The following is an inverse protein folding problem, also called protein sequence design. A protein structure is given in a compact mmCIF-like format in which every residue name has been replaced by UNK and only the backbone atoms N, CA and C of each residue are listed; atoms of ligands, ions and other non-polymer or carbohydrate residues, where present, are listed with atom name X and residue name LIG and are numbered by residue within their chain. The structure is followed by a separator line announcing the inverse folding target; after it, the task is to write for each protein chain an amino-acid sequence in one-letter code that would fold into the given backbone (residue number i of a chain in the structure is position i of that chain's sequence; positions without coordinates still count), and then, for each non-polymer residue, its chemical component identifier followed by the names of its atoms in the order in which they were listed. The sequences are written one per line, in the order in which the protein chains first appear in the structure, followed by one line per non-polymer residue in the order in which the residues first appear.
data_IF_677041730561
#
_entry.id   IF_677041730561
#
_cell.length_a   1.000
_cell.length_b   1.000
_cell.length_c   1.000
_cell.angle_alpha   90.00
_cell.angle_beta   90.00
_cell.angle_gamma   90.00
#
_symmetry.space_group_name_H-M   'P 1'
#
loop_
_entity.id
_entity.type
_entity.pdbx_description
1 polymer ?
#
# COMPACT_ATOMS: atom_id res chain seq x y z
N UNK A 1 3.60 3.32 23.24
CA UNK A 1 3.60 2.75 22.17
C UNK A 1 3.54 3.58 20.90
N UNK A 2 4.53 3.17 20.26
CA UNK A 2 4.54 4.42 18.55
C UNK A 2 3.52 4.09 17.59
N UNK A 3 1.97 4.86 17.77
CA UNK A 3 1.34 4.45 16.30
C UNK A 3 2.22 5.52 15.04
N UNK A 4 2.70 4.21 14.05
CA UNK A 4 2.95 5.05 12.96
C UNK A 4 2.38 4.29 11.95
N UNK A 5 2.24 4.72 10.42
CA UNK A 5 2.29 4.10 9.48
C UNK A 5 3.66 4.39 8.41
N UNK A 6 3.97 3.52 7.75
CA UNK A 6 5.01 3.56 6.52
C UNK A 6 4.23 3.09 5.75
N UNK A 7 4.58 4.09 4.50
CA UNK A 7 3.87 3.68 2.98
C UNK A 7 5.16 3.46 2.18
N UNK A 8 4.62 2.06 1.67
CA UNK A 8 5.55 1.50 0.19
C UNK A 8 5.29 1.39 -0.67
N UNK A 9 6.00 1.87 -1.65
CA UNK A 9 5.97 1.31 -3.08
C UNK A 9 6.18 0.44 -4.05
N UNK A 10 6.72 -0.22 -3.56
CA UNK A 10 7.22 -1.23 -3.40
C UNK A 10 7.28 -2.78 -2.72
N UNK A 11 6.35 -3.40 -2.54
CA UNK A 11 7.06 -4.81 -1.67
C UNK A 11 6.54 -6.02 -2.18
N UNK A 12 7.24 -7.28 -1.54
CA UNK A 12 6.81 -8.80 -1.82
C UNK A 12 5.82 -9.04 -1.36
N UNK A 13 4.40 -9.05 -2.19
CA UNK A 13 3.16 -9.10 -2.46
C UNK A 13 3.22 -10.10 -1.83
N UNK A 14 3.60 -11.45 -2.36
CA UNK A 14 3.76 -12.82 -2.20
C UNK A 14 3.84 -13.08 -0.29
N UNK A 15 4.30 -12.15 0.61
CA UNK A 15 4.45 -12.30 1.78
C UNK A 15 3.08 -11.72 2.71
N UNK A 16 2.21 -11.65 1.77
CA UNK A 16 0.74 -10.94 2.47
C UNK A 16 -0.49 -11.66 2.00
N UNK A 17 -1.03 -12.15 2.55
CA UNK A 17 -3.06 -12.40 2.33
C UNK A 17 -3.53 -10.85 2.29
N UNK A 18 -4.16 -10.63 0.60
CA UNK A 18 -4.34 -9.71 0.17
C UNK A 18 -6.07 -9.60 0.00
N UNK A 19 -6.97 -8.99 0.54
CA UNK A 19 -8.86 -9.38 0.90
C UNK A 19 -9.01 -7.93 -0.02
N UNK A 20 -9.53 -7.94 -0.96
CA UNK A 20 -10.39 -6.20 -1.43
C UNK A 20 -11.83 -6.73 -1.02
N UNK A 21 -11.56 -5.18 -0.14
CA UNK A 21 -12.75 -4.75 -0.03
C UNK A 21 -13.24 -3.52 -1.02
N UNK A 22 -14.79 -3.95 -1.51
CA UNK A 22 -14.87 -2.35 -2.14
C UNK A 22 -15.94 -1.56 -0.95
N UNK A 23 -15.40 -0.23 -0.81
CA UNK A 23 -16.11 0.44 0.13
C UNK A 23 -16.60 1.24 0.07
N UNK A 24 -18.25 1.18 -0.26
CA UNK A 24 -19.02 1.78 -0.75
C UNK A 24 -19.89 3.35 -0.06
N UNK A 25 -18.69 3.90 0.50
CA UNK A 25 -18.27 4.99 1.08
C UNK A 25 -18.96 6.29 0.47
N UNK A 26 -19.74 7.04 0.58
CA UNK A 26 -19.34 8.76 -0.11
C UNK A 26 -18.08 9.39 0.50
N UNK A 27 -17.50 9.77 -0.59
CA UNK A 27 -16.08 10.61 0.13
C UNK A 27 -16.04 11.55 -1.15
N UNK A 28 -16.89 12.51 -0.09
CA UNK A 28 -16.80 13.80 -0.42
C UNK A 28 -15.51 15.01 0.07
N UNK A 29 -14.55 14.68 -1.19
CA UNK A 29 -13.62 15.68 -1.08
C UNK A 29 -14.16 17.23 -1.51
N UNK A 30 -13.51 18.16 -1.34
CA UNK A 30 -13.90 19.76 -2.04
C UNK A 30 -13.89 19.46 -3.63
N UNK A 31 -13.25 18.68 -4.40
CA UNK A 31 -13.24 18.58 -5.69
C UNK A 31 -13.64 17.47 -6.62
N UNK A 32 -14.41 16.11 -5.71
CA UNK A 32 -14.82 15.31 -6.19
C UNK A 32 -15.75 14.03 -5.44
N UNK A 33 -16.79 14.24 -5.99
CA UNK A 33 -18.15 13.13 -5.65
C UNK A 33 -17.48 11.71 -6.08
N UNK A 34 -16.85 11.32 -5.13
CA UNK A 34 -16.72 9.36 -5.47
C UNK A 34 -17.16 8.95 -4.47
N UNK A 35 -18.02 7.54 -4.71
CA UNK A 35 -18.89 6.71 -3.92
C UNK A 35 -18.10 5.49 -4.18
N UNK A 36 -16.90 5.25 -4.23
CA UNK A 36 -16.23 3.66 -4.39
C UNK A 36 -14.73 4.14 -4.13
N UNK A 37 -14.63 3.77 -3.17
CA UNK A 37 -12.96 3.04 -2.92
C UNK A 37 -12.73 1.74 -2.93
N UNK A 38 -11.82 1.07 -3.73
CA UNK A 38 -11.13 -0.20 -3.73
C UNK A 38 -9.98 0.42 -2.98
N UNK A 39 -10.42 -1.08 -1.72
CA UNK A 39 -9.02 -0.89 -0.72
C UNK A 39 -8.74 -2.21 -0.57
N UNK A 40 -7.42 -2.46 -0.69
CA UNK A 40 -6.96 -3.85 -0.35
C UNK A 40 -6.71 -3.97 1.03
N UNK A 41 -7.19 -4.97 1.96
CA UNK A 41 -6.45 -5.13 3.20
C UNK A 41 -5.21 -6.47 3.02
N UNK A 42 -4.04 -5.78 3.65
CA UNK A 42 -3.27 -6.76 3.80
C UNK A 42 -3.48 -7.15 5.50
N UNK A 43 -3.36 -8.71 5.04
CA UNK A 43 -3.57 -9.78 6.20
C UNK A 43 -1.62 -10.25 6.52
N UNK A 44 -1.22 -10.75 7.44
CA UNK A 44 -0.35 -11.96 7.51
C UNK A 44 -1.05 -13.43 6.85
N UNK A 45 -0.76 -13.79 6.04
CA UNK A 45 -0.98 -15.06 5.07
C UNK A 45 -1.02 -16.25 6.63
N UNK A 46 -0.64 -16.07 7.57
CA UNK A 46 -0.24 -17.51 9.00
C UNK A 46 -1.23 -16.94 9.78
N UNK A 47 -1.41 -16.09 10.13
CA UNK A 47 -2.31 -15.46 11.65
C UNK A 47 -3.69 -14.66 10.89
N UNK A 48 -3.45 -14.45 9.98
CA UNK A 48 -5.02 -13.42 9.65
C UNK A 48 -5.02 -11.70 10.28
N UNK A 49 -3.67 -11.68 10.83
CA UNK A 49 -3.96 -10.31 11.55
C UNK A 49 -3.53 -8.96 10.48
N UNK A 50 -3.95 -8.49 10.87
CA UNK A 50 -4.05 -6.80 10.34
C UNK A 50 -2.86 -6.26 9.99
N UNK A 51 -2.08 -6.31 8.96
CA UNK A 51 -1.20 -5.60 8.77
C UNK A 51 -1.07 -4.04 8.24
N UNK A 52 -2.13 -3.63 7.07
CA UNK A 52 -2.16 -2.57 6.42
C UNK A 52 -2.95 -2.54 5.61
N UNK A 53 -3.30 -1.67 4.44
CA UNK A 53 -3.95 -1.58 2.81
C UNK A 53 -3.09 -1.43 2.08
N UNK A 54 -3.60 -1.86 0.87
CA UNK A 54 -3.34 -1.27 -0.29
C UNK A 54 -4.46 -0.45 -1.02
N UNK A 55 -3.90 0.57 -1.49
CA UNK A 55 -4.61 1.56 -2.52
C UNK A 55 -4.12 2.00 -3.86
N UNK A 56 -4.89 2.14 -4.67
CA UNK A 56 -4.58 2.71 -5.97
C UNK A 56 -4.79 4.55 -6.29
N UNK A 57 -3.16 5.13 -5.92
CA UNK A 57 -3.50 6.34 -6.03
C UNK A 57 -2.84 7.10 -7.43
N UNK A 58 -3.24 8.46 -7.81
CA UNK A 58 -2.89 8.54 -8.60
C UNK A 58 -1.28 9.24 -8.47
N UNK A 59 -0.24 8.85 -9.52
CA UNK A 59 1.38 9.40 -8.94
C UNK A 59 1.72 11.02 -8.73
N UNK A 60 1.86 10.62 -7.68
CA UNK A 60 2.84 11.92 -7.35
C UNK A 60 4.06 12.24 -8.53
N UNK A 61 4.63 13.36 -9.21
CA UNK A 61 5.51 13.26 -10.25
C UNK A 61 6.64 13.00 -10.09
N UNK A 62 7.07 13.32 -8.67
CA UNK A 62 7.89 12.50 -7.39
C UNK A 62 8.76 11.33 -8.01
N UNK A 63 7.86 10.48 -7.70
CA UNK A 63 7.78 9.02 -7.73
C UNK A 63 7.53 7.89 -8.61
N UNK A 64 6.74 8.44 -10.31
CA UNK A 64 6.75 8.15 -11.22
C UNK A 64 7.84 7.62 -11.83
N UNK A 65 8.84 8.26 -11.17
CA UNK A 65 10.17 7.78 -11.86
C UNK A 65 10.68 7.08 -11.51
N UNK A 66 10.56 6.13 -10.04
CA UNK A 66 11.47 5.08 -9.41
C UNK A 66 10.79 3.76 -10.16
N UNK A 67 9.52 3.58 -10.40
CA UNK A 67 8.95 2.90 -11.41
C UNK A 67 9.26 2.40 -12.83
N UNK A 68 9.86 3.81 -13.55
CA UNK A 68 10.17 3.13 -15.18
C UNK A 68 11.65 2.57 -15.03
N UNK A 69 12.17 2.02 -13.99
CA UNK A 69 13.38 0.68 -13.83
C UNK A 69 12.63 -0.48 -14.43
N UNK A 70 11.03 -1.00 -13.75
CA UNK A 70 10.68 -1.65 -14.58
C UNK A 70 9.84 -1.44 -15.10
N UNK A 71 9.99 -1.65 -16.74
CA UNK A 71 9.52 -1.42 -17.82
C UNK A 71 8.22 -0.53 -18.32
N UNK A 72 8.46 0.73 -19.32
CA UNK A 72 7.72 1.53 -19.47
C UNK A 72 6.28 1.02 -20.06
N UNK A 73 5.05 0.29 -19.43
CA UNK A 73 4.01 0.05 -19.87
C UNK A 73 3.57 0.94 -20.72
N UNK A 74 3.54 1.51 -22.15
CA UNK A 74 3.22 2.96 -22.29
C UNK A 74 1.97 3.07 -22.62
N UNK A 75 1.16 4.00 -21.54
CA UNK A 75 -0.70 4.41 -21.93
C UNK A 75 -1.74 4.14 -21.10
N UNK A 76 -0.76 3.62 -19.48
CA UNK A 76 -1.95 3.88 -18.63
C UNK A 76 -1.68 5.35 -17.42
N UNK A 77 -2.70 5.46 -17.10
CA UNK A 77 -2.76 6.70 -16.43
C UNK A 77 -2.42 6.25 -15.16
N UNK A 78 -1.29 6.91 -14.95
CA UNK A 78 0.39 6.54 -13.86
C UNK A 78 -0.76 6.46 -12.35
N UNK A 79 -1.13 5.37 -12.28
CA UNK A 79 -1.81 4.78 -11.03
C UNK A 79 -0.70 3.52 -10.05
N UNK A 80 -0.04 4.44 -9.30
CA UNK A 80 0.60 3.49 -8.57
C UNK A 80 0.18 2.99 -7.49
N UNK A 81 0.41 1.50 -6.86
CA UNK A 81 0.11 0.87 -5.87
C UNK A 81 0.89 1.57 -4.42
N UNK A 82 0.03 2.11 -3.44
CA UNK A 82 0.46 2.65 -2.45
C UNK A 82 0.31 1.47 -1.29
N UNK A 83 1.15 1.10 -0.46
CA UNK A 83 1.05 0.29 -0.09
C UNK A 83 1.07 0.73 1.96
N UNK A 84 0.15 1.24 2.72
CA UNK A 84 0.04 1.39 3.96
C UNK A 84 0.36 0.26 5.16
N UNK A 85 1.61 0.52 5.55
CA UNK A 85 1.56 -0.67 6.98
C UNK A 85 1.85 0.15 8.24
N UNK A 86 1.31 -0.64 8.95
CA UNK A 86 1.17 -0.67 10.50
C UNK A 86 3.22 -0.59 11.20
N UNK A 87 3.62 0.07 11.50
CA UNK A 87 4.65 -0.39 12.65
C UNK A 87 4.96 -1.58 13.26
N UNK A 88 3.91 -1.30 14.08
CA UNK A 88 3.18 -2.28 15.00
C UNK A 88 3.21 -4.23 14.30
N UNK A 89 2.98 -3.66 13.05
CA UNK A 89 3.12 -5.20 12.18
C UNK A 89 3.93 -5.54 11.61
N UNK A 90 5.32 -4.57 12.02
CA UNK A 90 6.32 -5.08 11.23
C UNK A 90 7.53 -5.57 12.39
N UNK A 91 7.59 -6.48 12.37
CA UNK A 91 8.58 -7.28 13.15
C UNK A 91 10.01 -6.47 12.84
N UNK A 92 11.12 -5.91 13.66
CA UNK A 92 12.80 -5.74 13.18
C UNK A 92 13.14 -6.97 13.46
N UNK A 93 14.03 -6.90 11.67
CA UNK A 93 14.52 -8.19 11.65
C UNK A 93 15.98 -8.22 12.49
N UNK A 94 15.83 -9.06 13.40
CA UNK A 94 16.76 -9.41 14.48
C UNK A 94 18.09 -9.95 13.76
N UNK A 95 18.27 -9.05 12.62
CA UNK A 95 20.03 -9.25 12.56
C UNK A 95 20.82 -8.70 13.22
N UNK A 96 21.26 -9.34 13.83
CA UNK A 96 22.44 -9.39 15.29
C UNK A 96 23.49 -8.21 14.17
N UNK A 97 23.36 -6.84 14.96
CA UNK A 97 24.63 -6.15 15.06
C UNK A 97 25.39 -7.29 15.38
N UNK A 98 26.38 -8.00 15.12
CA UNK A 98 27.54 -8.96 15.45
C UNK A 98 28.72 -7.99 15.04
N UNK A 99 28.70 -7.20 15.62
CA UNK A 99 30.47 -6.31 16.24
C UNK A 99 30.66 -6.58 17.20
#
# INVERSE_FOLDING_TARGET
MKTGIISFFNIDEGRFSQIDEFQCMPHFSRYSLGLFRRKTKLLCPQCNNYIGNASYDKAPPEYALVTQNSSPRKGVTDTVTKYDIRIRALQPSSAVASL
#
